data_IF_848482865883
#
_entry.id   IF_848482865883
#
_cell.length_a   1.000
_cell.length_b   1.000
_cell.length_c   1.000
_cell.angle_alpha   90.00
_cell.angle_beta   90.00
_cell.angle_gamma   90.00
#
_symmetry.space_group_name_H-M   'P 1'
#
loop_
_entity.id
_entity.type
_entity.pdbx_description
1 polymer ?
#
# COMPACT_ATOMS: atom_id res chain seq x y z
N UNK A 1 31.69 21.19 -13.65
CA UNK A 1 30.15 20.48 -14.01
C UNK A 1 29.15 19.74 -13.19
N UNK A 2 29.68 19.20 -12.25
CA UNK A 2 28.69 18.33 -11.34
C UNK A 2 27.40 19.81 -10.75
N UNK A 3 28.04 20.93 -10.15
CA UNK A 3 27.51 21.30 -9.51
C UNK A 3 26.03 22.16 -10.42
N UNK A 4 26.50 22.20 -11.76
CA UNK A 4 25.40 22.58 -12.79
C UNK A 4 24.20 21.65 -13.08
N UNK A 5 24.75 20.52 -12.41
CA UNK A 5 24.32 19.23 -13.10
C UNK A 5 23.06 19.22 -11.67
N UNK A 6 23.65 19.18 -10.59
CA UNK A 6 22.89 19.88 -9.66
C UNK A 6 21.88 20.60 -9.44
N UNK A 7 22.34 21.46 -9.88
CA UNK A 7 21.61 23.07 -9.99
C UNK A 7 20.04 22.61 -10.98
N UNK A 8 20.65 22.07 -12.01
CA UNK A 8 19.73 21.83 -13.08
C UNK A 8 18.20 20.64 -12.24
N UNK A 9 19.38 19.51 -11.85
CA UNK A 9 17.86 18.64 -10.97
C UNK A 9 17.23 19.49 -10.20
N UNK A 10 17.84 20.17 -9.24
CA UNK A 10 17.27 20.78 -8.33
C UNK A 10 15.95 21.79 -8.72
N UNK A 11 16.06 22.37 -9.82
CA UNK A 11 14.94 23.39 -10.56
C UNK A 11 14.02 22.14 -11.05
N UNK A 12 14.73 21.14 -11.93
CA UNK A 12 13.58 20.36 -12.50
C UNK A 12 12.28 19.60 -11.45
N UNK A 13 13.22 19.62 -9.98
CA UNK A 13 12.29 18.95 -8.84
C UNK A 13 12.12 19.64 -8.02
N UNK A 14 11.85 21.13 -8.08
CA UNK A 14 11.84 22.29 -7.10
C UNK A 14 12.35 21.56 -5.73
N UNK A 15 13.41 21.04 -6.21
CA UNK A 15 14.23 20.88 -4.24
C UNK A 15 15.03 22.29 -3.87
N UNK A 16 14.39 22.54 -2.53
CA UNK A 16 15.01 23.26 -2.19
C UNK A 16 16.80 23.28 -1.42
N UNK A 17 17.90 24.21 -1.10
CA UNK A 17 19.08 24.18 -0.90
C UNK A 17 19.32 23.09 0.74
N UNK A 18 18.29 23.71 1.30
CA UNK A 18 17.92 23.02 2.66
C UNK A 18 17.76 21.17 2.55
N UNK A 19 16.78 21.01 1.85
CA UNK A 19 16.45 19.24 1.30
C UNK A 19 17.65 19.19 0.64
N UNK A 20 18.22 19.25 -0.36
CA UNK A 20 19.73 18.55 -0.64
C UNK A 20 20.73 18.79 0.24
N UNK A 21 20.80 19.65 1.17
CA UNK A 21 21.34 19.93 2.51
C UNK A 21 21.17 18.58 3.54
N UNK A 22 19.92 18.31 3.63
CA UNK A 22 19.58 17.36 4.77
C UNK A 22 20.05 15.92 3.85
N UNK A 23 20.23 15.42 2.60
CA UNK A 23 20.22 14.47 1.74
C UNK A 23 21.87 14.20 1.80
N UNK A 24 22.57 15.06 1.63
CA UNK A 24 24.01 15.09 1.68
C UNK A 24 24.37 15.08 2.80
N UNK A 25 23.70 15.42 4.19
CA UNK A 25 24.14 15.51 5.40
C UNK A 25 25.45 16.57 5.83
N UNK A 26 24.81 18.07 5.15
CA UNK A 26 26.14 19.16 5.55
C UNK A 26 25.31 20.21 5.65
N UNK A 27 26.01 21.44 5.76
CA UNK A 27 25.41 22.41 6.05
C UNK A 27 24.74 22.91 4.51
N UNK A 28 23.59 24.15 4.93
CA UNK A 28 22.91 24.57 3.37
C UNK A 28 23.56 25.74 2.85
N UNK A 29 25.06 26.79 3.75
CA UNK A 29 26.14 26.58 3.63
C UNK A 29 26.86 25.95 2.42
N UNK A 30 26.98 25.02 2.81
CA UNK A 30 28.25 24.33 1.94
C UNK A 30 27.43 23.53 0.69
N UNK A 31 25.96 23.31 0.38
CA UNK A 31 25.54 23.48 -0.82
C UNK A 31 25.45 24.77 -1.77
N UNK A 32 25.20 25.91 -0.87
CA UNK A 32 25.23 26.87 -1.61
C UNK A 32 26.63 27.46 -2.16
N UNK A 33 27.36 27.11 -1.41
CA UNK A 33 29.17 28.06 -1.93
C UNK A 33 29.09 26.81 -3.01
N UNK A 34 29.19 24.79 -2.72
CA UNK A 34 29.43 24.71 -4.43
C UNK A 34 28.60 24.42 -5.42
N UNK A 35 27.20 25.16 -5.31
CA UNK A 35 26.02 25.24 -6.37
C UNK A 35 27.21 26.75 -7.06
N UNK A 36 27.38 27.89 -5.96
CA UNK A 36 28.21 28.99 -6.83
C UNK A 36 29.52 28.74 -6.91
N UNK A 37 30.26 27.82 -6.86
CA UNK A 37 32.02 27.36 -7.56
C UNK A 37 32.78 27.94 -6.02
N UNK A 38 32.63 28.27 -4.92
CA UNK A 38 32.98 29.16 -3.94
C UNK A 38 33.72 28.52 -2.39
N UNK A 39 33.54 26.72 -3.03
CA UNK A 39 33.51 25.73 -2.03
C UNK A 39 35.09 26.23 -1.69
N UNK A 40 35.57 26.10 -0.81
CA UNK A 40 37.16 26.78 0.23
C UNK A 40 37.90 25.59 -0.32
N UNK A 41 37.32 24.23 -0.55
CA UNK A 41 38.47 22.94 -0.75
C UNK A 41 38.17 22.38 -1.69
N UNK A 42 38.60 20.78 -1.57
CA UNK A 42 38.55 20.26 -2.70
C UNK A 42 36.88 19.38 -2.61
N UNK A 43 36.20 19.48 -4.15
CA UNK A 43 34.89 19.31 -4.02
C UNK A 43 34.06 17.50 -4.69
N UNK A 44 35.31 17.17 -4.76
CA UNK A 44 35.15 15.52 -5.01
C UNK A 44 34.13 14.86 -4.73
N UNK A 45 34.14 14.61 -3.14
CA UNK A 45 33.60 14.10 -1.86
C UNK A 45 31.92 14.66 -2.39
N UNK A 46 31.82 16.02 -2.41
CA UNK A 46 30.00 16.42 -2.95
C UNK A 46 30.28 16.16 -4.21
N UNK A 47 31.09 16.01 -4.92
CA UNK A 47 30.70 15.36 -6.48
C UNK A 47 30.34 14.31 -6.82
N UNK A 48 30.56 13.06 -6.10
CA UNK A 48 30.26 11.75 -5.41
C UNK A 48 28.51 11.77 -4.95
N UNK A 49 28.15 12.70 -3.77
CA UNK A 49 27.16 12.44 -3.35
C UNK A 49 26.06 12.73 -4.39
N UNK A 50 26.56 14.29 -5.58
CA UNK A 50 25.71 14.56 -6.56
C UNK A 50 25.70 13.30 -7.34
N UNK A 51 26.51 12.35 -7.92
CA UNK A 51 26.43 11.57 -8.80
C UNK A 51 25.64 10.43 -8.27
N UNK A 52 25.62 9.90 -7.01
CA UNK A 52 24.59 9.08 -5.65
C UNK A 52 23.34 9.33 -6.31
N UNK A 53 23.14 10.88 -6.21
CA UNK A 53 21.73 11.31 -6.18
C UNK A 53 21.37 11.12 -6.99
N UNK A 54 21.95 11.48 -8.47
CA UNK A 54 21.43 11.57 -9.85
C UNK A 54 21.36 10.14 -10.58
N UNK A 55 22.56 8.63 -9.88
CA UNK A 55 21.91 7.80 -10.01
C UNK A 55 20.67 7.35 -9.74
N UNK A 56 20.41 7.63 -8.29
CA UNK A 56 19.36 6.86 -7.41
C UNK A 56 17.90 7.84 -7.99
N UNK A 57 18.31 8.81 -8.50
CA UNK A 57 17.12 9.51 -9.25
C UNK A 57 16.69 8.98 -10.44
N UNK A 58 17.42 8.75 -11.39
CA UNK A 58 17.88 7.70 -12.46
C UNK A 58 16.99 6.29 -12.13
N UNK A 59 17.49 5.43 -11.40
CA UNK A 59 16.78 4.49 -10.85
C UNK A 59 15.31 4.49 -10.46
N UNK A 60 15.13 5.53 -10.18
CA UNK A 60 13.61 5.73 -9.63
C UNK A 60 12.88 6.21 -10.57
N UNK A 61 13.68 7.06 -12.26
CA UNK A 61 12.61 6.90 -13.25
C UNK A 61 12.32 6.17 -14.06
N UNK A 62 13.12 5.07 -13.79
CA UNK A 62 13.18 3.37 -14.33
C UNK A 62 12.51 2.62 -13.81
N UNK A 63 11.64 2.89 -12.27
CA UNK A 63 11.14 1.96 -11.41
C UNK A 63 9.73 3.03 -11.73
N UNK A 64 9.58 3.91 -12.54
CA UNK A 64 8.32 5.11 -12.57
C UNK A 64 7.65 4.26 -14.09
N UNK A 65 8.44 4.08 -14.92
CA UNK A 65 8.32 3.13 -16.38
C UNK A 65 7.83 2.27 -16.27
N UNK A 66 7.73 1.18 -15.05
CA UNK A 66 7.24 -0.37 -14.61
C UNK A 66 6.10 0.25 -14.37
N UNK A 67 4.76 -0.30 -15.53
CA UNK A 67 3.52 0.14 -15.19
C UNK A 67 2.58 -0.85 -13.78
N UNK A 68 2.78 0.20 -13.28
CA UNK A 68 2.06 -0.25 -11.91
C UNK A 68 0.73 -0.30 -11.43
N UNK A 69 -0.21 -0.17 -12.44
CA UNK A 69 -1.49 0.50 -12.65
C UNK A 69 -2.26 -0.53 -12.07
N UNK A 70 -3.77 -0.35 -11.36
CA UNK A 70 -4.72 -1.55 -11.09
C UNK A 70 -4.75 -2.16 -12.24
N UNK A 71 -4.74 -3.43 -12.21
CA UNK A 71 -5.57 -4.43 -12.96
C UNK A 71 -6.26 -5.08 -12.37
N UNK A 72 -8.00 -4.92 -13.03
CA UNK A 72 -8.84 -5.52 -12.45
C UNK A 72 -9.65 -7.11 -12.86
N UNK A 73 -8.25 -7.74 -11.90
CA UNK A 73 -8.39 -9.75 -12.18
C UNK A 73 -9.80 -10.32 -11.61
N UNK A 74 -9.98 -11.14 -11.72
CA UNK A 74 -10.96 -11.84 -11.44
C UNK A 74 -11.11 -11.78 -9.90
N UNK A 75 -10.12 -11.78 -9.09
CA UNK A 75 -9.79 -12.08 -8.10
C UNK A 75 -10.29 -10.75 -7.21
N UNK A 76 -9.41 -9.72 -7.80
CA UNK A 76 -9.67 -8.28 -7.64
C UNK A 76 -11.18 -7.96 -7.35
N UNK A 77 -11.99 -8.35 -9.08
CA UNK A 77 -13.42 -8.27 -9.10
C UNK A 77 -14.40 -8.31 -7.89
N UNK A 78 -14.35 -9.65 -7.67
CA UNK A 78 -14.66 -10.22 -6.76
C UNK A 78 -14.59 -9.07 -4.54
N UNK A 79 -13.38 -9.31 -4.72
CA UNK A 79 -13.16 -8.14 -3.69
C UNK A 79 -14.11 -6.82 -3.90
N UNK A 80 -13.63 -6.19 -4.91
CA UNK A 80 -14.66 -4.97 -5.31
C UNK A 80 -16.04 -5.17 -5.36
N UNK A 81 -16.66 -6.35 -5.30
CA UNK A 81 -17.80 -6.14 -5.55
C UNK A 81 -18.88 -6.52 -3.64
N UNK A 82 -17.86 -7.19 -3.09
CA UNK A 82 -17.88 -7.20 -1.74
C UNK A 82 -18.23 -6.43 -1.26
N UNK A 83 -16.62 -5.15 -1.59
CA UNK A 83 -16.96 -3.92 -0.98
C UNK A 83 -17.92 -2.74 -1.33
N UNK A 84 -18.52 -2.87 -2.57
CA UNK A 84 -19.70 -2.46 -2.80
C UNK A 84 -20.96 -2.94 -2.09
N UNK A 85 -20.88 -4.30 -2.00
CA UNK A 85 -22.03 -4.90 -1.30
C UNK A 85 -22.27 -4.00 -0.02
N UNK A 86 -21.19 -4.53 0.31
CA UNK A 86 -20.98 -3.65 2.27
C UNK A 86 -21.26 -2.33 2.14
N UNK A 87 -20.58 -1.27 1.41
CA UNK A 87 -20.82 0.22 0.70
C UNK A 87 -22.69 0.51 0.81
N UNK A 88 -23.37 -0.25 0.02
CA UNK A 88 -24.83 0.13 -0.30
C UNK A 88 -25.57 -0.30 0.58
N UNK A 89 -25.27 -1.68 1.60
CA UNK A 89 -26.50 -2.29 2.67
C UNK A 89 -25.82 -2.13 3.54
N UNK A 90 -24.89 -1.42 4.26
CA UNK A 90 -24.27 -0.83 5.24
C UNK A 90 -24.08 -2.32 6.25
N UNK A 91 -23.49 -2.99 6.00
CA UNK A 91 -23.00 -4.27 6.37
C UNK A 91 -21.36 -4.78 6.78
N UNK A 92 -21.26 -5.73 7.43
CA UNK A 92 -19.93 -5.87 8.03
C UNK A 92 -19.69 -7.07 6.75
N UNK A 93 -18.96 -7.00 5.69
CA UNK A 93 -18.04 -8.03 5.26
C UNK A 93 -16.65 -7.74 5.81
N UNK A 94 -16.12 -9.16 5.38
CA UNK A 94 -14.84 -9.79 5.79
C UNK A 94 -14.01 -10.31 3.83
N UNK A 95 -12.89 -9.88 3.47
CA UNK A 95 -11.49 -10.32 3.05
C UNK A 95 -10.67 -11.10 3.25
N UNK A 96 -10.57 -12.11 3.18
CA UNK A 96 -9.17 -12.59 3.57
C UNK A 96 -8.69 -13.74 3.21
N UNK A 97 -7.04 -13.93 3.22
CA UNK A 97 -6.52 -14.21 2.20
C UNK A 97 -4.86 -14.28 2.95
N UNK A 98 -3.88 -14.76 1.78
CA UNK A 98 -2.40 -14.99 2.12
C UNK A 98 -1.86 -13.62 1.92
N UNK A 99 -0.86 -13.53 2.41
CA UNK A 99 0.00 -12.39 2.06
C UNK A 99 0.74 -12.23 0.70
N UNK A 100 0.04 -10.79 -0.12
CA UNK A 100 0.90 -10.85 -1.45
C UNK A 100 -0.77 -10.58 -2.41
N UNK A 101 -1.57 -11.19 -1.55
CA UNK A 101 -2.49 -11.51 -2.96
C UNK A 101 -3.31 -10.02 -3.21
N UNK A 102 -3.11 -9.21 -3.39
CA UNK A 102 -3.53 -7.79 -3.69
C UNK A 102 -4.12 -6.85 -2.82
N UNK A 103 -4.88 -7.58 -1.68
CA UNK A 103 -6.03 -6.80 -0.92
C UNK A 103 -5.64 -5.45 -0.55
N UNK A 104 -4.52 -4.69 -0.09
CA UNK A 104 -4.24 -3.78 0.10
C UNK A 104 -4.26 -2.31 -1.13
N UNK A 105 -4.42 -2.88 -2.43
CA UNK A 105 -4.30 -2.44 -3.90
C UNK A 105 -5.54 -2.79 -4.14
N UNK A 106 -6.65 -3.79 -3.84
CA UNK A 106 -7.93 -3.03 -3.64
C UNK A 106 -8.35 -2.25 -2.76
N UNK A 107 -8.37 -2.59 -1.77
CA UNK A 107 -8.65 -1.05 -1.20
C UNK A 107 -8.46 -0.03 -1.17
N UNK A 108 -7.65 0.25 -1.95
CA UNK A 108 -6.98 1.32 -1.92
C UNK A 108 -7.65 1.84 -3.45
N UNK A 109 -7.85 1.07 -4.14
CA UNK A 109 -8.13 1.55 -5.56
C UNK A 109 -9.63 2.07 -5.49
N UNK A 110 -10.44 1.24 -4.42
CA UNK A 110 -11.69 1.24 -4.31
C UNK A 110 -11.99 2.95 -3.75
N UNK A 111 -11.30 3.21 -2.74
CA UNK A 111 -11.10 4.51 -2.23
C UNK A 111 -10.54 5.97 -3.28
N UNK A 112 -10.48 5.16 -4.07
CA UNK A 112 -10.21 6.27 -5.59
C UNK A 112 -11.37 6.58 -6.57
N UNK A 113 -12.06 5.40 -6.08
CA UNK A 113 -13.64 5.43 -7.20
C UNK A 113 -14.67 6.22 -6.23
N UNK A 114 -14.26 5.91 -5.19
CA UNK A 114 -15.72 5.84 -3.57
C UNK A 114 -14.95 6.99 -2.80
N UNK A 115 -14.92 7.96 -2.84
CA UNK A 115 -14.99 9.45 -1.73
C UNK A 115 -15.28 9.31 -0.26
N UNK A 116 -16.32 8.13 -0.19
CA UNK A 116 -17.25 8.19 0.48
C UNK A 116 -16.97 7.14 1.60
N UNK A 117 -15.61 6.35 0.99
CA UNK A 117 -15.01 4.96 1.58
C UNK A 117 -13.64 5.24 2.52
N UNK A 118 -13.33 4.87 3.31
CA UNK A 118 -12.67 5.60 4.36
C UNK A 118 -11.64 4.22 4.21
N UNK A 119 -10.19 4.55 4.60
CA UNK A 119 -9.40 3.58 4.37
C UNK A 119 -8.50 3.81 5.76
N UNK A 120 -8.60 3.16 6.82
CA UNK A 120 -7.76 2.60 8.09
C UNK A 120 -6.67 1.75 8.19
N UNK A 121 -5.69 1.57 7.81
CA UNK A 121 -4.10 0.93 7.57
C UNK A 121 -4.24 0.20 9.13
N UNK A 122 -4.07 -0.50 9.84
CA UNK A 122 -3.90 -0.89 11.18
C UNK A 122 -2.24 -1.31 11.23
N UNK A 123 -1.69 -1.23 12.37
CA UNK A 123 -0.51 -1.61 12.83
C UNK A 123 -0.21 -2.51 14.06
N UNK A 124 0.88 -3.35 14.04
CA UNK A 124 0.87 -3.86 15.60
C UNK A 124 1.07 -2.86 17.04
N UNK A 125 0.97 -1.71 17.01
CA UNK A 125 0.98 -0.71 18.02
C UNK A 125 -0.44 -0.30 17.95
N UNK A 126 -1.48 -0.40 17.10
CA UNK A 126 -3.07 -0.09 17.29
C UNK A 126 -3.46 -0.48 18.24
N UNK A 127 -3.79 0.20 19.39
CA UNK A 127 -4.88 0.12 20.65
C UNK A 127 -6.14 0.52 20.07
N UNK A 128 -6.91 0.35 21.20
CA UNK A 128 -8.53 0.92 21.16
C UNK A 128 -8.53 2.41 20.73
N UNK A 129 -8.00 2.61 21.78
CA UNK A 129 -7.45 4.37 21.57
C UNK A 129 -7.01 5.08 20.16
N UNK A 130 -6.08 4.39 19.50
CA UNK A 130 -5.10 4.83 18.36
C UNK A 130 -6.00 4.56 17.47
N UNK A 131 -6.81 2.93 17.19
CA UNK A 131 -7.64 2.64 16.59
C UNK A 131 -9.06 3.85 16.12
N UNK A 132 -9.59 4.47 17.39
CA UNK A 132 -10.73 5.26 17.47
C UNK A 132 -10.12 6.89 17.04
N UNK A 133 -8.80 7.46 17.34
CA UNK A 133 -8.65 8.09 17.28
C UNK A 133 -8.18 8.47 15.25
N UNK A 134 -7.44 7.23 14.84
CA UNK A 134 -7.16 7.65 13.38
C UNK A 134 -8.79 7.35 13.01
N UNK A 135 -9.44 6.67 13.20
CA UNK A 135 -11.29 6.70 12.27
C UNK A 135 -11.59 8.33 12.61
N UNK A 136 -11.81 8.65 13.53
CA UNK A 136 -12.21 10.15 14.15
C UNK A 136 -11.50 11.02 13.15
N UNK A 137 -9.85 11.48 13.18
CA UNK A 137 -8.91 12.19 12.09
C UNK A 137 -9.30 12.05 10.37
N UNK A 138 -9.73 10.57 10.26
CA UNK A 138 -10.27 10.15 9.02
C UNK A 138 -11.94 10.98 8.70
N UNK A 139 -12.12 10.66 9.41
CA UNK A 139 -13.85 11.44 9.01
C UNK A 139 -13.93 12.65 9.48
N UNK A 140 -13.21 13.16 10.35
CA UNK A 140 -13.54 14.91 10.48
C UNK A 140 -14.15 15.23 11.46
N UNK A 141 -13.97 13.93 12.64
CA UNK A 141 -14.20 14.07 13.99
C UNK A 141 -13.48 14.54 14.55
N UNK A 142 -13.87 14.59 16.23
CA UNK A 142 -13.09 14.97 17.24
C UNK A 142 -12.21 13.70 18.13
N UNK A 143 -10.81 14.02 17.54
CA UNK A 143 -10.12 12.69 18.11
C UNK A 143 -9.51 12.71 20.12
N UNK A 144 -9.68 14.28 20.60
CA UNK A 144 -9.48 14.69 21.94
C UNK A 144 -10.61 13.87 22.43
N UNK A 145 -10.06 13.36 23.89
CA UNK A 145 -10.69 13.20 25.05
C UNK A 145 -10.96 11.59 25.15
N UNK A 146 -12.00 10.87 26.03
CA UNK A 146 -11.53 9.53 26.48
C UNK A 146 -12.38 9.11 25.43
N UNK A 147 -12.21 7.71 25.30
CA UNK A 147 -13.09 6.77 24.51
C UNK A 147 -14.22 6.86 23.58
N UNK A 148 -14.92 7.16 24.87
CA UNK A 148 -16.60 7.26 24.76
C UNK A 148 -16.40 8.64 24.03
N UNK A 149 -16.18 9.76 24.53
CA UNK A 149 -16.25 11.28 23.48
C UNK A 149 -16.12 10.60 22.32
N UNK A 150 -14.61 10.41 21.72
CA UNK A 150 -14.26 10.05 20.37
C UNK A 150 -15.20 9.25 19.60
N UNK A 151 -15.92 8.57 20.08
CA UNK A 151 -16.60 7.44 19.55
C UNK A 151 -17.85 7.75 19.69
N UNK A 152 -18.70 8.94 20.42
CA UNK A 152 -19.36 9.25 20.38
C UNK A 152 -19.58 10.89 19.19
N UNK A 153 -18.01 11.17 18.87
CA UNK A 153 -17.91 12.09 18.10
C UNK A 153 -18.44 11.26 16.05
N UNK A 154 -17.22 10.69 16.63
CA UNK A 154 -16.88 9.34 14.93
C UNK A 154 -18.90 8.77 14.70
N UNK A 155 -19.91 8.83 15.61
CA UNK A 155 -21.04 8.48 15.37
C UNK A 155 -21.24 10.02 15.05
N UNK A 156 -21.79 10.23 15.20
CA UNK A 156 -22.37 11.97 15.10
C UNK A 156 -21.78 12.12 13.51
N UNK A 157 -20.83 11.93 13.12
CA UNK A 157 -19.79 12.33 12.13
C UNK A 157 -20.48 10.83 10.55
N UNK A 158 -20.79 10.12 11.06
CA UNK A 158 -21.09 8.57 10.38
C UNK A 158 -22.81 8.27 10.22
N UNK A 159 -23.22 8.66 11.05
CA UNK A 159 -24.71 8.53 11.00
C UNK A 159 -25.59 9.43 9.85
N UNK A 160 -25.88 8.60 9.21
CA UNK A 160 -26.35 8.97 8.01
C UNK A 160 -25.68 9.31 6.64
N UNK A 161 -24.41 9.11 6.70
CA UNK A 161 -23.59 9.38 5.84
C UNK A 161 -22.88 8.50 4.94
N UNK A 162 -23.77 7.16 4.59
CA UNK A 162 -23.46 6.45 3.85
C UNK A 162 -22.06 6.24 3.33
N UNK A 163 -21.12 5.97 4.50
CA UNK A 163 -19.76 5.98 4.29
C UNK A 163 -19.53 4.37 4.69
N UNK A 164 -18.16 3.63 3.84
CA UNK A 164 -17.77 2.50 4.62
C UNK A 164 -16.24 2.70 5.09
N UNK A 165 -15.87 2.10 5.97
CA UNK A 165 -14.82 1.98 6.50
C UNK A 165 -14.49 0.35 6.10
N UNK A 166 -13.05 1.01 6.03
CA UNK A 166 -12.12 -0.25 5.42
C UNK A 166 -10.94 -0.64 6.13
N UNK A 167 -10.63 -1.29 7.10
CA UNK A 167 -9.73 -1.61 8.00
C UNK A 167 -8.81 -2.73 7.12
N UNK A 168 -7.41 -2.52 7.04
CA UNK A 168 -6.19 -3.28 6.40
C UNK A 168 -5.83 -3.64 7.35
N UNK A 169 -5.32 -4.63 7.32
CA UNK A 169 -4.61 -5.81 8.60
C UNK A 169 -5.30 -6.05 9.60
N UNK A 170 -7.01 -6.12 9.76
CA UNK A 170 -7.70 -6.30 10.60
C UNK A 170 -7.48 -7.24 11.75
N UNK A 171 -6.34 -8.48 11.18
CA UNK A 171 -6.23 -9.40 12.17
C UNK A 171 -5.28 -8.95 13.40
N UNK A 172 -4.88 -7.59 13.08
CA UNK A 172 -3.67 -6.91 14.17
C UNK A 172 -4.84 -6.83 15.36
N UNK A 173 -6.07 -6.21 15.50
CA UNK A 173 -6.52 -5.94 16.09
C UNK A 173 -7.09 -6.55 17.18
N UNK A 174 -6.81 -5.79 18.21
CA UNK A 174 -7.67 -6.39 19.63
C UNK A 174 -8.90 -6.73 19.61
N UNK A 175 -9.89 -7.54 20.68
CA UNK A 175 -10.63 -8.18 20.45
C UNK A 175 -11.73 -6.80 20.98
N UNK A 176 -10.88 -5.81 21.88
CA UNK A 176 -12.11 -4.51 22.63
C UNK A 176 -11.86 -3.42 21.20
N UNK A 177 -10.52 -3.85 20.22
CA UNK A 177 -11.07 -2.87 18.83
C UNK A 177 -11.98 -3.03 17.94
N UNK A 178 -12.04 -4.45 17.81
CA UNK A 178 -13.12 -5.22 17.03
C UNK A 178 -14.66 -4.78 17.61
N UNK A 179 -14.85 -5.18 19.20
CA UNK A 179 -15.76 -4.40 19.40
C UNK A 179 -16.32 -2.93 19.39
N UNK A 180 -15.35 -2.42 19.39
CA UNK A 180 -15.33 -0.31 19.19
C UNK A 180 -15.94 -0.57 17.48
N UNK A 181 -15.52 -1.07 16.38
CA UNK A 181 -15.66 -1.12 15.30
C UNK A 181 -17.62 -1.60 14.96
N UNK A 182 -17.58 -2.71 15.90
CA UNK A 182 -19.25 -3.00 15.70
C UNK A 182 -19.98 -1.93 16.45
N UNK A 183 -19.64 -1.53 17.77
CA UNK A 183 -20.11 -0.54 18.20
C UNK A 183 -20.54 0.94 17.18
N UNK A 184 -19.59 1.07 16.36
CA UNK A 184 -19.57 1.93 15.46
C UNK A 184 -20.46 1.76 14.24
N UNK A 185 -20.69 0.25 13.51
CA UNK A 185 -21.55 -0.15 12.84
C UNK A 185 -23.26 -0.07 13.60
N UNK A 186 -23.27 -0.78 14.34
CA UNK A 186 -24.45 -0.76 15.55
C UNK A 186 -25.12 0.27 15.50
N UNK A 187 -24.60 1.61 15.47
CA UNK A 187 -25.17 2.93 15.63
C UNK A 187 -25.30 3.71 15.00
N UNK A 188 -24.58 3.13 13.78
CA UNK A 188 -24.49 4.84 12.65
C UNK A 188 -25.23 3.60 11.16
N UNK A 189 -25.14 2.17 11.00
CA UNK A 189 -25.52 1.17 9.93
C UNK A 189 -24.28 1.87 8.72
N UNK A 190 -23.04 2.34 9.43
CA UNK A 190 -21.93 2.47 8.69
C UNK A 190 -21.23 0.95 8.01
N UNK A 191 -21.11 0.99 6.67
CA UNK A 191 -20.80 -0.54 6.08
C UNK A 191 -19.35 -0.45 6.54
N UNK A 192 -18.68 -1.52 6.90
CA UNK A 192 -17.63 -2.15 7.48
C UNK A 192 -16.81 -3.12 6.02
N UNK A 193 -15.94 -3.15 6.04
CA UNK A 193 -14.82 -3.79 5.25
C UNK A 193 -13.71 -4.63 6.57
N UNK A 194 -13.16 -5.76 7.05
CA UNK A 194 -12.27 -6.64 7.48
C UNK A 194 -11.41 -7.04 6.30
N UNK A 195 -10.41 -6.79 6.25
CA UNK A 195 -9.56 -6.89 5.21
C UNK A 195 -8.32 -7.93 5.71
N UNK A 196 -7.83 -8.52 5.78
CA UNK A 196 -6.57 -9.44 6.08
C UNK A 196 -5.91 -11.14 6.00
N UNK A 197 -5.37 -11.37 6.42
CA UNK A 197 -4.71 -12.48 7.02
C UNK A 197 -6.02 -13.41 7.42
N UNK A 198 -5.99 -14.86 6.85
CA UNK A 198 -6.93 -16.10 7.41
C UNK A 198 -7.04 -15.74 8.83
N UNK A 199 -5.72 -15.56 9.78
CA UNK A 199 -6.16 -15.19 11.15
C UNK A 199 -7.08 -14.55 11.83
N UNK A 200 -7.67 -13.53 10.44
CA UNK A 200 -8.59 -12.49 11.14
C UNK A 200 -9.83 -13.33 11.20
N UNK A 201 -10.12 -14.98 10.88
CA UNK A 201 -11.73 -15.49 11.09
C UNK A 201 -11.30 -16.02 12.23
N UNK A 202 -9.95 -16.27 12.47
CA UNK A 202 -10.22 -17.35 13.99
C UNK A 202 -10.13 -16.10 14.97
N UNK A 203 -9.51 -14.82 14.66
CA UNK A 203 -10.08 -13.53 15.98
C UNK A 203 -11.29 -13.01 15.91
N UNK A 204 -12.01 -13.15 14.42
CA UNK A 204 -13.55 -12.66 14.82
C UNK A 204 -14.23 -13.93 15.56
N UNK A 205 -14.03 -15.33 15.43
CA UNK A 205 -15.02 -16.25 16.59
C UNK A 205 -14.22 -15.93 18.21
N UNK A 206 -13.11 -15.44 17.93
CA UNK A 206 -12.86 -15.33 19.15
C UNK A 206 -12.55 -16.98 19.73
N UNK A 207 -11.82 -17.35 21.08
CA UNK A 207 -11.31 -18.17 21.67
C UNK A 207 -12.77 -18.62 22.65
N UNK A 208 -13.65 -17.89 23.09
CA UNK A 208 -14.97 -18.54 23.71
C UNK A 208 -16.04 -17.46 23.16
N UNK A 209 -16.20 -17.89 22.01
CA UNK A 209 -17.40 -16.76 21.21
C UNK A 209 -17.50 -15.30 22.19
N UNK A 210 -16.13 -14.75 22.07
CA UNK A 210 -16.36 -13.38 22.79
C UNK A 210 -16.62 -12.13 21.78
N UNK A 211 -16.80 -12.62 20.82
CA UNK A 211 -17.08 -12.08 19.23
C UNK A 211 -18.13 -12.49 18.87
N UNK A 212 -19.01 -13.27 19.29
CA UNK A 212 -20.45 -13.74 18.99
C UNK A 212 -21.18 -12.70 17.99
N UNK A 213 -21.03 -11.95 18.88
CA UNK A 213 -22.24 -10.59 17.78
C UNK A 213 -21.29 -10.04 17.38
N UNK A 214 -20.46 -9.68 17.56
CA UNK A 214 -19.50 -9.60 15.59
C UNK A 214 -19.93 -10.48 15.09
N UNK A 215 -19.14 -11.46 14.56
CA UNK A 215 -19.34 -12.64 14.30
C UNK A 215 -21.09 -12.95 13.36
N UNK A 216 -21.70 -12.48 14.01
CA UNK A 216 -23.21 -12.37 13.63
C UNK A 216 -23.58 -11.61 12.66
N UNK A 217 -22.79 -10.61 12.50
CA UNK A 217 -23.33 -9.26 11.75
C UNK A 217 -22.53 -9.45 10.50
N UNK A 218 -21.36 -10.39 10.05
CA UNK A 218 -20.35 -10.92 9.20
C UNK A 218 -21.85 -11.15 8.12
N UNK A 219 -21.97 -10.39 7.40
CA UNK A 219 -22.67 -10.96 6.01
C UNK A 219 -22.08 -11.50 5.11
N UNK A 220 -20.71 -11.31 4.34
CA UNK A 220 -20.27 -12.13 3.67
C UNK A 220 -18.50 -11.79 3.80
N UNK A 221 -18.15 -13.14 3.59
CA UNK A 221 -17.24 -13.60 3.60
C UNK A 221 -16.48 -14.00 2.48
N UNK A 222 -15.37 -13.18 2.29
CA UNK A 222 -14.55 -13.38 0.47
C UNK A 222 -13.09 -13.87 0.86
N UNK A 223 -13.19 -15.21 0.41
CA UNK A 223 -11.67 -16.17 0.44
C UNK A 223 -11.38 -15.90 -0.65
N UNK A 224 -10.01 -15.66 -0.55
CA UNK A 224 -8.80 -14.90 -1.78
C UNK A 224 -8.03 -16.52 -1.78
N UNK A 225 -8.15 -17.26 -0.88
CA UNK A 225 -7.31 -18.15 -0.81
C UNK A 225 -6.08 -18.09 -0.19
N UNK A 226 -4.45 -18.76 -0.88
CA UNK A 226 -3.47 -19.09 -0.85
C UNK A 226 -2.21 -18.48 -1.42
N UNK A 227 -2.89 -18.52 -3.02
CA UNK A 227 -2.49 -17.82 -3.84
C UNK A 227 -3.20 -18.13 -5.13
N UNK A 228 -3.35 -16.30 -6.10
CA UNK A 228 -4.15 -16.04 -6.96
C UNK A 228 -4.17 -17.20 -7.83
N UNK A 229 -5.23 -17.51 -8.85
CA UNK A 229 -4.88 -17.95 -10.08
C UNK A 229 -4.11 -17.89 -11.19
N UNK A 230 -3.86 -18.65 -11.47
CA UNK A 230 -2.52 -18.17 -13.14
C UNK A 230 -3.11 -17.36 -13.38
N UNK A 231 -4.26 -17.33 -14.16
CA UNK A 231 -4.84 -16.10 -15.40
C UNK A 231 -5.08 -14.91 -14.62
N UNK A 232 -4.92 -15.14 -13.30
CA UNK A 232 -5.14 -13.10 -12.81
C UNK A 232 -3.46 -13.03 -12.68
N UNK A 233 -2.28 -13.90 -12.74
CA UNK A 233 -1.18 -13.09 -12.72
C UNK A 233 -0.91 -13.08 -13.91
N UNK A 234 -1.28 -13.92 -14.62
CA UNK A 234 -0.84 -13.71 -16.25
C UNK A 234 -1.39 -12.29 -16.66
N UNK A 235 -2.73 -11.80 -16.23
CA UNK A 235 -3.19 -10.30 -16.66
C UNK A 235 -2.24 -9.36 -15.69
N UNK A 236 -1.42 -9.70 -14.64
CA UNK A 236 -1.16 -8.54 -13.83
C UNK A 236 0.51 -8.55 -14.86
N UNK A 237 1.04 -9.89 -15.67
CA UNK A 237 2.67 -9.89 -15.97
C UNK A 237 2.18 -9.12 -17.22
N UNK A 238 0.99 -9.35 -18.02
CA UNK A 238 0.90 -8.65 -19.14
C UNK A 238 0.74 -7.63 -19.34
N UNK A 239 -0.14 -6.48 -18.31
CA UNK A 239 -0.24 -5.28 -18.09
C UNK A 239 0.73 -4.73 -17.80
N UNK A 240 1.92 -5.18 -17.21
CA UNK A 240 3.23 -5.26 -16.51
C UNK A 240 4.27 -4.80 -17.79
N UNK A 241 4.31 -5.96 -18.62
CA UNK A 241 5.69 -6.16 -19.64
C UNK A 241 4.75 -5.51 -21.08
N UNK A 242 3.55 -5.62 -21.10
CA UNK A 242 2.94 -5.35 -22.37
C UNK A 242 3.05 -6.47 -23.52
N UNK A 243 3.51 -7.82 -23.18
CA UNK A 243 3.57 -8.88 -23.71
C UNK A 243 3.11 -10.27 -22.23
N UNK A 244 2.72 -11.12 -23.77
CA UNK A 244 2.40 -12.35 -23.03
C UNK A 244 3.66 -13.63 -22.82
N UNK A 245 4.77 -13.13 -23.89
CA UNK A 245 5.81 -13.91 -24.25
C UNK A 245 6.82 -14.80 -22.71
N UNK A 246 6.85 -14.08 -21.56
CA UNK A 246 7.34 -14.57 -20.57
C UNK A 246 6.43 -15.04 -19.68
N UNK A 247 5.21 -15.13 -19.80
CA UNK A 247 3.92 -15.67 -18.52
C UNK A 247 4.48 -16.55 -17.98
N UNK A 248 4.63 -17.89 -18.80
CA UNK A 248 5.47 -19.40 -18.35
C UNK A 248 6.88 -18.97 -17.34
N UNK A 249 7.35 -18.28 -17.53
CA UNK A 249 8.43 -18.28 -16.69
C UNK A 249 8.11 -17.22 -15.30
N UNK A 250 7.53 -16.16 -15.42
CA UNK A 250 6.83 -15.37 -14.15
C UNK A 250 6.31 -16.13 -13.28
N UNK A 251 5.10 -16.88 -13.89
CA UNK A 251 4.06 -17.65 -13.52
C UNK A 251 4.33 -18.95 -12.35
N UNK A 252 5.89 -19.45 -12.93
CA UNK A 252 6.24 -20.29 -12.36
C UNK A 252 6.88 -20.21 -10.76
N UNK A 253 7.96 -18.70 -11.46
CA UNK A 253 8.57 -17.96 -10.26
C UNK A 253 7.76 -17.42 -9.48
N UNK A 254 6.61 -16.99 -9.48
CA UNK A 254 6.03 -16.14 -8.13
C UNK A 254 5.36 -16.83 -7.30
N UNK A 255 5.04 -18.13 -7.88
CA UNK A 255 4.07 -19.16 -7.20
C UNK A 255 2.91 -18.82 -6.21
N UNK A 256 2.24 -18.20 -7.47
CA UNK A 256 0.70 -18.18 -6.79
C UNK A 256 0.39 -16.49 -6.55
N UNK A 257 1.83 -15.39 -5.90
CA UNK A 257 1.68 -14.79 -4.88
C UNK A 257 2.12 -13.50 -6.03
N UNK A 258 1.19 -12.41 -6.38
CA UNK A 258 1.31 -11.05 -7.29
C UNK A 258 2.48 -10.23 -6.28
N UNK A 259 2.69 -10.06 -5.15
CA UNK A 259 3.98 -9.48 -4.19
C UNK A 259 5.14 -9.90 -5.08
N UNK A 260 5.08 -10.87 -4.75
CA UNK A 260 6.29 -11.93 -5.59
C UNK A 260 6.66 -11.65 -6.99
N UNK A 261 5.41 -11.71 -7.72
CA UNK A 261 5.53 -11.61 -9.36
C UNK A 261 6.08 -9.88 -9.36
N UNK A 262 5.33 -9.01 -8.64
CA UNK A 262 5.61 -7.77 -8.98
C UNK A 262 7.24 -7.06 -8.37
N UNK A 263 7.98 -8.16 -7.79
CA UNK A 263 9.03 -7.69 -7.52
C UNK A 263 9.93 -8.20 -8.45
N UNK A 264 9.80 -9.25 -8.65
CA UNK A 264 10.58 -10.00 -10.18
C UNK A 264 10.48 -9.66 -11.28
N UNK A 265 9.38 -8.88 -11.65
CA UNK A 265 9.29 -7.91 -12.93
C UNK A 265 10.11 -6.46 -13.09
N UNK A 266 9.87 -5.76 -12.02
CA UNK A 266 10.41 -4.40 -11.58
C UNK A 266 12.39 -4.94 -11.65
N UNK A 267 12.30 -5.74 -10.57
CA UNK A 267 14.04 -6.33 -10.83
C UNK A 267 14.56 -6.81 -12.27
N UNK A 268 13.87 -7.53 -13.41
CA UNK A 268 14.21 -7.49 -14.56
C UNK A 268 14.15 -6.58 -15.31
N UNK A 269 13.01 -5.30 -15.47
CA UNK A 269 13.02 -4.87 -16.17
C UNK A 269 13.89 -3.93 -15.82
N UNK A 270 14.44 -3.11 -14.86
CA UNK A 270 15.14 -2.30 -14.21
C UNK A 270 16.48 -3.21 -14.90
N UNK A 271 16.95 -3.97 -14.38
CA UNK A 271 18.17 -4.78 -14.85
C UNK A 271 18.23 -4.60 -16.12
N UNK A 272 17.55 -4.75 -17.45
CA UNK A 272 17.22 -4.23 -18.93
C UNK A 272 17.33 -3.53 -19.15
N UNK A 273 17.29 -2.16 -18.58
CA UNK A 273 17.17 -0.44 -18.84
C UNK A 273 18.52 -0.38 -18.00
N UNK A 274 19.21 -0.98 -17.55
CA UNK A 274 20.34 -0.77 -16.77
C UNK A 274 21.65 -0.95 -17.52
N UNK A 275 21.28 -2.22 -18.00
CA UNK A 275 22.26 -2.73 -19.22
C UNK A 275 22.05 -2.41 -20.56
N UNK A 276 21.17 -1.79 -20.94
CA UNK A 276 20.68 -1.24 -22.35
C UNK A 276 20.45 -2.70 -22.73
N UNK A 277 19.90 -3.13 -22.56
CA UNK A 277 19.24 -5.20 -23.14
C UNK A 277 17.59 -5.00 -23.27
N UNK A 278 17.26 -5.74 -24.08
CA UNK A 278 15.93 -6.65 -23.71
C UNK A 278 15.77 -7.14 -22.71
N UNK A 279 14.56 -8.11 -22.08
CA UNK A 279 14.02 -8.28 -20.97
C UNK A 279 14.39 -9.75 -21.96
N UNK A 280 15.01 -11.16 -21.09
CA UNK A 280 15.26 -12.28 -21.35
C UNK A 280 14.91 -12.94 -20.27
N UNK A 281 14.26 -14.62 -20.61
CA UNK A 281 14.09 -15.37 -20.00
C UNK A 281 14.92 -16.06 -19.17
N UNK A 282 16.56 -15.67 -19.32
CA UNK A 282 17.42 -15.79 -18.17
C UNK A 282 17.39 -14.49 -17.59
N UNK A 283 17.37 -13.67 -17.61
CA UNK A 283 17.11 -12.19 -16.65
C UNK A 283 16.33 -13.09 -15.38
N UNK A 284 14.77 -13.49 -16.18
CA UNK A 284 13.85 -13.95 -15.19
C UNK A 284 14.44 -14.84 -14.30
N UNK A 285 14.80 -16.02 -14.70
CA UNK A 285 15.44 -17.74 -14.04
C UNK A 285 16.53 -16.40 -12.87
N UNK A 286 17.73 -15.76 -13.26
CA UNK A 286 18.57 -15.00 -12.00
C UNK A 286 17.73 -14.51 -10.89
N UNK A 287 16.68 -13.30 -11.39
CA UNK A 287 16.00 -13.03 -10.43
C UNK A 287 15.29 -13.87 -9.91
N UNK A 288 14.10 -14.83 -10.15
CA UNK A 288 13.96 -15.58 -9.63
C UNK A 288 14.42 -16.50 -8.75
N UNK A 289 15.40 -16.88 -8.58
CA UNK A 289 16.56 -17.15 -7.64
C UNK A 289 16.86 -16.49 -6.35
N UNK A 290 16.52 -15.15 -6.78
CA UNK A 290 17.30 -14.08 -5.64
C UNK A 290 15.71 -13.67 -4.86
N UNK A 291 14.72 -14.12 -5.16
CA UNK A 291 13.44 -13.80 -4.20
C UNK A 291 13.38 -15.12 -2.91
N UNK A 292 13.00 -14.64 -2.16
CA UNK A 292 13.12 -15.13 -0.96
C UNK A 292 11.63 -15.98 -0.86
N UNK A 293 11.77 -17.47 -0.49
CA UNK A 293 11.05 -18.39 -0.70
C UNK A 293 9.79 -18.02 0.31
#
# INVERSE_FOLDING_TARGET
>A
MKAQELKTFMDAHKMSQKQVATLFDVSITTVSQYLNGKYPTDTKWLDEKVNELLARHKAKVVEAKYNNAFVPTQTAKRGMEIMHFAHAEGEINVIYGAAGLGKTQMLKQYAKEHSSAILIEVDPSCTPKVLLRKIAETVGATSRGVNNDVLASIVEKLNGAERLLRIDEAELLSTRSLEFIRRIHDLTNCGVILAGMPRLLVNLKGKNNELAQLYSRVGFACDLGNALPESDLAMLAESALNTSEFNAALLKACKGNARRLSKLMRGVVRSAEINETEISAEMIEQYSKMLIS
#
